data_IF_785337278442
#
_entry.id   IF_785337278442
#
_cell.length_a   1.000
_cell.length_b   1.000
_cell.length_c   1.000
_cell.angle_alpha   90.00
_cell.angle_beta   90.00
_cell.angle_gamma   90.00
#
_symmetry.space_group_name_H-M   'P 1'
#
loop_
_entity.id
_entity.type
_entity.pdbx_description
1 polymer ?
#
# COMPACT_ATOMS: atom_id res chain seq x y z
N UNK A 1 -22.29 3.05 -27.58
CA UNK A 1 -21.37 4.63 -27.63
C UNK A 1 -20.99 4.49 -25.71
N UNK A 2 -20.13 4.16 -24.95
CA UNK A 2 -20.03 4.13 -23.90
C UNK A 2 -18.81 4.99 -23.93
N UNK A 3 -18.88 6.04 -23.20
CA UNK A 3 -18.47 7.39 -22.86
C UNK A 3 -17.01 7.14 -21.76
N UNK A 4 -15.79 6.92 -22.47
CA UNK A 4 -14.47 6.69 -21.68
C UNK A 4 -14.73 8.45 -20.61
N UNK A 5 -14.62 7.87 -19.40
CA UNK A 5 -14.00 9.27 -18.69
C UNK A 5 -12.77 8.88 -18.05
N UNK A 6 -12.00 9.92 -19.12
CA UNK A 6 -10.50 9.89 -18.86
C UNK A 6 -10.73 10.77 -17.60
N UNK A 7 -9.71 10.16 -16.68
CA UNK A 7 -8.95 10.62 -15.48
C UNK A 7 -8.02 11.06 -16.09
N UNK A 8 -7.80 12.69 -15.81
CA UNK A 8 -6.28 12.93 -16.24
C UNK A 8 -4.93 12.17 -15.13
N UNK A 9 -4.07 11.74 -15.49
CA UNK A 9 -2.86 11.66 -14.82
C UNK A 9 -2.65 9.98 -14.63
N UNK A 10 -1.63 9.79 -15.58
CA UNK A 10 -0.54 8.84 -15.60
C UNK A 10 -1.72 7.14 -16.20
N UNK A 11 -2.46 7.37 -17.04
CA UNK A 11 -3.30 6.19 -17.85
C UNK A 11 -2.58 4.89 -16.41
N UNK A 12 -3.37 4.95 -15.15
CA UNK A 12 -3.62 3.93 -14.45
C UNK A 12 -4.70 3.76 -13.83
N UNK A 13 -5.49 2.56 -13.63
CA UNK A 13 -6.75 2.82 -13.02
C UNK A 13 -6.71 3.11 -11.56
N UNK A 14 -7.79 3.89 -10.91
CA UNK A 14 -8.11 4.34 -9.88
C UNK A 14 -7.86 3.76 -8.76
N UNK A 15 -8.09 2.23 -9.37
CA UNK A 15 -7.68 0.96 -7.94
C UNK A 15 -6.27 0.32 -8.61
N UNK A 16 -5.62 0.83 -9.05
CA UNK A 16 -4.36 0.18 -9.49
C UNK A 16 -3.39 0.52 -8.35
N UNK A 17 -2.79 -0.44 -7.81
CA UNK A 17 -1.25 -0.13 -6.89
C UNK A 17 -0.14 0.66 -7.46
N UNK A 18 0.62 1.71 -6.77
CA UNK A 18 1.26 2.67 -7.25
C UNK A 18 2.50 2.30 -5.94
N UNK A 19 4.00 2.70 -6.14
CA UNK A 19 4.78 3.80 -5.76
C UNK A 19 4.75 4.86 -5.11
N UNK A 20 4.91 5.73 -4.17
CA UNK A 20 5.37 6.63 -4.02
C UNK A 20 6.59 6.81 -2.74
N UNK A 21 7.47 8.21 -2.89
CA UNK A 21 8.61 8.01 -1.72
C UNK A 21 7.57 9.05 -0.86
N UNK A 22 8.18 8.78 0.58
CA UNK A 22 7.91 9.15 1.72
C UNK A 22 8.50 8.63 3.14
N UNK A 23 8.05 9.26 4.22
CA UNK A 23 8.48 9.12 5.38
C UNK A 23 7.56 9.44 6.09
N UNK A 24 7.05 8.48 7.69
CA UNK A 24 6.63 9.03 8.17
C UNK A 24 4.70 8.20 8.15
N UNK A 25 3.65 7.92 8.90
CA UNK A 25 2.57 7.83 9.06
C UNK A 25 2.33 8.61 7.88
N UNK A 26 2.09 10.16 8.36
CA UNK A 26 1.39 11.03 7.09
C UNK A 26 1.44 11.02 6.05
N UNK A 27 2.15 10.18 5.26
CA UNK A 27 3.23 10.02 4.29
C UNK A 27 2.36 8.79 3.00
N UNK A 28 1.08 8.28 4.05
CA UNK A 28 0.33 7.36 3.66
C UNK A 28 -1.09 7.85 3.32
N UNK A 29 -1.78 7.75 1.78
CA UNK A 29 -2.54 8.87 1.44
C UNK A 29 -4.30 8.11 1.65
N UNK A 30 -4.55 8.84 2.44
CA UNK A 30 -5.88 8.93 2.79
C UNK A 30 -6.66 7.63 1.93
N UNK A 31 -7.72 6.73 2.05
CA UNK A 31 -8.12 5.79 1.75
C UNK A 31 -7.28 4.95 0.83
N UNK A 32 -6.28 4.42 1.49
CA UNK A 32 -5.56 3.34 0.80
C UNK A 32 -4.93 2.42 1.98
N UNK A 33 -4.38 1.58 1.36
CA UNK A 33 -3.31 0.85 2.39
C UNK A 33 -2.26 0.88 2.07
N UNK A 34 -1.42 1.49 2.79
CA UNK A 34 0.07 1.83 2.79
C UNK A 34 1.11 0.89 3.07
N UNK A 35 2.14 0.45 2.47
CA UNK A 35 3.27 -0.81 2.91
C UNK A 35 4.98 -0.08 3.01
N UNK A 36 5.16 -0.01 3.83
CA UNK A 36 6.82 0.96 3.64
C UNK A 36 7.74 -0.11 3.89
N UNK A 37 8.88 -0.06 3.02
CA UNK A 37 10.29 -0.68 2.81
C UNK A 37 10.57 -0.81 4.30
N UNK A 38 10.85 0.03 5.37
CA UNK A 38 11.81 0.02 6.18
C UNK A 38 10.50 -0.02 7.39
N UNK A 39 11.10 -0.46 9.00
CA UNK A 39 10.38 -0.08 9.90
C UNK A 39 10.14 1.30 10.43
N UNK A 40 9.22 1.46 11.32
CA UNK A 40 8.81 2.82 11.74
C UNK A 40 8.82 3.51 10.40
N UNK A 41 7.58 2.72 9.51
CA UNK A 41 6.93 4.05 8.44
C UNK A 41 8.69 5.14 7.28
N UNK A 42 9.49 4.38 7.17
CA UNK A 42 10.67 4.87 6.61
C UNK A 42 11.57 5.69 7.28
N UNK A 43 10.83 6.07 8.49
CA UNK A 43 11.86 7.19 9.62
C UNK A 43 13.31 6.97 10.08
N UNK A 44 14.06 7.41 9.97
CA UNK A 44 15.65 7.38 10.35
C UNK A 44 16.07 6.45 9.48
N UNK A 45 15.53 5.59 8.51
CA UNK A 45 16.18 4.42 7.81
C UNK A 45 16.53 4.81 6.52
N UNK A 46 17.15 3.99 5.53
CA UNK A 46 17.74 4.67 4.33
C UNK A 46 16.32 4.32 2.84
N UNK A 47 15.79 3.68 3.22
CA UNK A 47 14.39 3.60 2.30
C UNK A 47 13.64 4.52 2.44
N UNK A 48 12.84 4.79 0.98
CA UNK A 48 11.60 5.46 1.01
C UNK A 48 10.41 5.20 0.05
N UNK A 49 10.48 4.12 0.02
CA UNK A 49 9.73 3.34 -0.97
C UNK A 49 8.51 3.26 -0.35
N UNK A 50 7.29 3.50 -0.33
CA UNK A 50 6.16 3.04 -0.10
C UNK A 50 4.92 2.44 -1.24
N UNK A 51 4.88 1.33 -1.18
CA UNK A 51 4.00 0.92 -2.14
C UNK A 51 2.07 1.25 -1.06
N UNK A 52 1.51 1.89 -2.50
CA UNK A 52 0.00 2.12 -1.86
C UNK A 52 -1.07 1.47 -2.84
N UNK A 53 -1.65 0.09 -2.16
CA UNK A 53 -2.72 0.01 -2.82
C UNK A 53 -3.85 0.92 -2.54
N UNK A 54 -4.50 1.30 -3.52
CA UNK A 54 -6.11 2.05 -3.15
C UNK A 54 -7.15 0.46 -2.62
N UNK A 55 -8.08 1.09 -1.92
CA UNK A 55 -9.28 0.36 -0.91
C UNK A 55 -9.60 -0.60 -2.17
N UNK A 56 -10.08 -0.21 -3.06
CA UNK A 56 -10.50 -1.11 -3.94
C UNK A 56 -9.68 -2.29 -5.00
N UNK A 57 -7.89 -2.17 -4.81
CA UNK A 57 -7.06 -2.26 -5.40
C UNK A 57 -6.50 -3.49 -4.74
N UNK A 58 -5.91 -4.44 -5.57
CA UNK A 58 -5.15 -5.56 -4.95
C UNK A 58 -3.84 -5.72 -5.68
N UNK A 59 -2.63 -5.77 -4.85
CA UNK A 59 -1.18 -6.26 -5.14
C UNK A 59 -1.45 -7.87 -5.10
N UNK A 60 -1.04 -8.45 -5.75
CA UNK A 60 -0.67 -9.66 -5.82
C UNK A 60 1.28 -10.24 -5.84
N UNK A 61 1.72 -9.62 -5.88
CA UNK A 61 3.22 -9.70 -5.68
C UNK A 61 4.07 -8.39 -5.10
N UNK A 62 4.25 -8.25 -4.45
CA UNK A 62 5.14 -6.40 -3.84
C UNK A 62 6.17 -6.45 -4.49
N UNK A 63 6.99 -7.74 -5.25
CA UNK A 63 8.25 -7.54 -6.15
C UNK A 63 8.06 -6.60 -7.62
N UNK A 64 6.33 -7.09 -7.68
CA UNK A 64 6.52 -5.93 -9.47
C UNK A 64 6.21 -4.35 -8.84
N UNK A 65 6.62 -4.26 -7.69
CA UNK A 65 6.47 -2.84 -7.38
C UNK A 65 8.08 -2.30 -6.06
N UNK A 66 8.77 -3.50 -6.70
CA UNK A 66 10.17 -3.15 -6.12
C UNK A 66 10.35 -3.52 -4.58
N UNK A 67 9.30 -4.17 -3.61
CA UNK A 67 9.21 -5.00 -2.74
C UNK A 67 9.96 -6.34 -2.28
N UNK A 68 10.95 -6.80 -2.34
CA UNK A 68 11.62 -8.12 -2.89
C UNK A 68 11.17 -8.73 -1.14
N UNK A 69 11.96 -9.83 -1.02
CA UNK A 69 11.63 -10.44 0.16
C UNK A 69 13.13 -10.65 0.57
N UNK A 70 14.05 -10.18 -0.30
CA UNK A 70 15.57 -10.46 -0.12
C UNK A 70 16.02 -9.27 0.60
N UNK A 71 15.63 -7.68 0.01
CA UNK A 71 16.62 -6.68 0.66
C UNK A 71 14.94 -5.87 0.98
N UNK A 72 13.92 -5.48 0.39
CA UNK A 72 12.97 -4.31 0.40
C UNK A 72 11.64 -4.81 1.06
N UNK A 73 11.48 -5.99 2.18
CA UNK A 73 10.30 -6.52 2.03
C UNK A 73 9.56 -4.87 3.24
N UNK A 74 8.10 -6.07 3.11
CA UNK A 74 7.21 -4.90 4.07
C UNK A 74 7.70 -4.74 4.94
N UNK A 75 8.01 -3.93 5.37
CA UNK A 75 8.44 -3.61 7.45
C UNK A 75 7.36 -2.77 8.23
N UNK A 76 6.73 -2.12 7.71
CA UNK A 76 5.49 -1.28 8.12
C UNK A 76 4.32 -1.36 7.17
N UNK A 77 3.33 -0.88 8.14
CA UNK A 77 1.77 -1.05 7.38
C UNK A 77 1.21 0.55 7.99
N UNK A 78 0.47 1.15 6.91
CA UNK A 78 -0.69 1.69 7.25
C UNK A 78 -1.96 1.47 6.85
N UNK A 79 -2.86 1.35 7.66
CA UNK A 79 -4.48 1.07 7.02
C UNK A 79 -5.58 2.47 7.11
N UNK A 80 -4.91 3.44 6.14
CA UNK A 80 -6.01 4.69 6.35
C UNK A 80 -7.08 4.32 5.30
N UNK A 81 -7.70 3.06 5.24
CA UNK A 81 -8.79 2.48 4.27
C UNK A 81 -10.32 2.21 5.78
N UNK A 82 -11.32 2.58 5.09
CA UNK A 82 -12.15 1.85 6.46
C UNK A 82 -12.36 0.85 6.43
N UNK A 83 -11.63 -0.62 5.90
CA UNK A 83 -11.99 -1.78 5.99
C UNK A 83 -10.45 -2.23 6.36
N UNK A 84 -10.50 -3.96 6.79
CA UNK A 84 -9.54 -4.26 7.46
C UNK A 84 -8.99 -4.71 6.00
N UNK A 85 -8.09 -4.84 5.89
CA UNK A 85 -6.37 -5.29 5.00
C UNK A 85 -6.40 -6.65 5.26
N UNK A 86 -6.03 -8.14 4.22
CA UNK A 86 -5.66 -8.60 4.81
C UNK A 86 -4.05 -8.57 3.81
N UNK A 87 -3.05 -9.44 4.60
CA UNK A 87 -2.26 -9.19 4.09
C UNK A 87 -1.43 -11.37 4.15
N UNK A 88 -1.16 -11.46 3.10
CA UNK A 88 -0.73 -12.98 2.83
C UNK A 88 0.38 -12.90 2.77
N UNK A 89 1.02 -14.02 3.70
CA UNK A 89 2.49 -13.89 3.40
C UNK A 89 3.50 -14.69 2.27
N UNK A 90 2.71 -15.24 1.12
CA UNK A 90 3.00 -15.70 0.13
C UNK A 90 1.91 -14.86 -1.21
N UNK A 91 2.57 -15.09 -2.39
CA UNK A 91 2.10 -14.59 -3.82
C UNK A 91 0.82 -15.04 -3.66
N UNK A 92 0.09 -14.52 -4.86
CA UNK A 92 -1.69 -14.71 -4.98
C UNK A 92 -2.44 -15.29 -4.00
N UNK A 93 -2.20 -14.54 -2.67
CA UNK A 93 -3.11 -14.82 -1.61
C UNK A 93 -2.97 -16.70 -1.26
N UNK A 94 -1.60 -16.58 -1.55
CA UNK A 94 -1.48 -17.91 -0.62
C UNK A 94 -0.53 -17.79 0.96
N UNK A 95 -0.62 -19.01 1.58
CA UNK A 95 0.29 -19.01 3.01
C UNK A 95 -1.15 -18.45 4.39
N UNK A 96 -0.39 -17.78 5.46
CA UNK A 96 -1.01 -17.29 6.09
C UNK A 96 -1.65 -16.06 6.08
N UNK A 97 -2.86 -15.78 6.70
CA UNK A 97 -3.18 -14.48 6.56
C UNK A 97 -3.26 -13.52 7.72
N UNK A 98 -2.94 -12.19 7.59
CA UNK A 98 -2.47 -10.91 8.61
C UNK A 98 -3.73 -9.98 8.36
N UNK A 99 -4.81 -10.20 8.85
CA UNK A 99 -5.30 -9.46 9.07
C UNK A 99 -5.34 -7.70 9.84
N UNK A 100 -4.98 -6.98 9.40
CA UNK A 100 -4.32 -5.45 9.18
C UNK A 100 -5.73 -4.55 9.34
N UNK A 101 -6.63 -4.12 10.65
CA UNK A 101 -7.37 -3.36 11.08
C UNK A 101 -7.55 -2.03 10.58
N UNK A 102 -8.54 -1.06 10.26
CA UNK A 102 -8.31 0.05 9.72
C UNK A 102 -7.38 1.03 11.10
N UNK A 103 -6.13 2.02 10.63
CA UNK A 103 -5.43 2.70 12.11
C UNK A 103 -6.48 3.75 12.18
N UNK A 104 -6.81 3.88 13.71
CA UNK A 104 -7.59 3.99 14.72
C UNK A 104 -7.58 5.68 14.31
N UNK A 105 -8.45 6.31 13.47
CA UNK A 105 -8.73 7.83 13.45
C UNK A 105 -8.80 8.87 14.34
N UNK A 106 -7.64 9.36 14.83
CA UNK A 106 -7.74 10.02 16.26
C UNK A 106 -9.14 11.21 16.09
N UNK A 107 -9.91 11.31 17.15
CA UNK A 107 -11.14 12.18 17.38
C UNK A 107 -10.58 13.16 16.93
N UNK A 108 -11.05 14.23 15.91
CA UNK A 108 -11.09 15.30 15.37
C UNK A 108 -11.76 16.33 16.82
#
# INVERSE_FOLDING_TARGET
MGTRVTAEGNGKNADEPYVITGRGQDAAPKNAFSLFADVNYNVGGPRTKILVIPANGTANNFSDYGFDQSDDGVSSVVNNTDRDNILFTRTNQGGSQLPVPPTPRSPT
#
